data_IF_393105556941
#
_entry.id   IF_393105556941
#
_cell.length_a   1.000
_cell.length_b   1.000
_cell.length_c   1.000
_cell.angle_alpha   90.00
_cell.angle_beta   90.00
_cell.angle_gamma   90.00
#
_symmetry.space_group_name_H-M   'P 1'
#
loop_
_entity.id
_entity.type
_entity.pdbx_description
1 polymer ?
#
# COMPACT_ATOMS: atom_id res chain seq x y z
N UNK A 1 -10.43 33.97 8.02
CA UNK A 1 -10.17 32.22 7.59
C UNK A 1 -11.33 31.83 8.15
N UNK A 2 -12.18 30.97 7.49
CA UNK A 2 -13.03 30.50 7.72
C UNK A 2 -12.71 29.32 8.19
N UNK A 3 -13.32 29.11 9.45
CA UNK A 3 -12.85 27.87 10.13
C UNK A 3 -13.54 26.38 9.67
N UNK A 4 -12.48 25.96 8.67
CA UNK A 4 -12.78 24.50 8.35
C UNK A 4 -13.06 23.30 9.23
N UNK A 5 -14.54 23.23 8.90
CA UNK A 5 -14.91 21.61 9.50
C UNK A 5 -14.57 20.66 9.15
N UNK A 6 -13.85 20.13 10.05
CA UNK A 6 -12.30 19.11 10.08
C UNK A 6 -13.77 17.58 9.79
N UNK A 7 -14.50 17.65 10.12
CA UNK A 7 -15.48 16.47 10.02
C UNK A 7 -15.83 16.45 8.85
N UNK A 8 -16.34 17.81 8.09
CA UNK A 8 -16.95 17.82 6.89
C UNK A 8 -15.86 17.27 5.84
N UNK A 9 -14.59 17.63 6.18
CA UNK A 9 -13.43 16.88 5.08
C UNK A 9 -13.10 15.41 5.27
N UNK A 10 -13.32 15.02 6.66
CA UNK A 10 -13.43 13.90 7.18
C UNK A 10 -14.07 12.52 6.05
N UNK A 11 -15.78 13.41 5.67
CA UNK A 11 -17.11 12.91 5.43
C UNK A 11 -16.41 13.03 3.83
N UNK A 12 -16.39 14.07 3.04
CA UNK A 12 -16.30 14.01 1.90
C UNK A 12 -15.15 13.20 1.03
N UNK A 13 -14.21 13.01 2.18
CA UNK A 13 -13.07 12.12 1.86
C UNK A 13 -13.66 10.88 2.01
N UNK A 14 -14.40 10.07 3.13
CA UNK A 14 -14.89 8.76 3.35
C UNK A 14 -15.83 8.43 1.77
N UNK A 15 -16.74 9.85 1.31
CA UNK A 15 -17.89 9.58 0.65
C UNK A 15 -17.56 9.30 -0.59
N UNK A 16 -15.86 10.16 -1.19
CA UNK A 16 -15.26 9.38 -2.15
C UNK A 16 -14.99 8.11 -2.00
N UNK A 17 -14.21 7.77 -0.81
CA UNK A 17 -13.75 6.47 -1.45
C UNK A 17 -14.98 5.51 -1.06
N UNK A 18 -15.83 5.17 -0.74
CA UNK A 18 -17.12 4.40 -0.23
C UNK A 18 -17.89 4.41 -1.92
N UNK A 19 -17.89 5.40 -2.67
CA UNK A 19 -18.66 4.94 -3.86
C UNK A 19 -18.24 5.79 -4.77
N UNK A 20 -17.01 6.48 -5.07
CA UNK A 20 -16.03 6.97 -6.28
C UNK A 20 -15.06 6.34 -6.43
N UNK A 21 -14.79 4.85 -5.47
CA UNK A 21 -13.49 4.55 -5.82
C UNK A 21 -12.27 4.72 -5.47
N UNK A 22 -12.09 6.05 -5.00
CA UNK A 22 -11.00 7.11 -4.62
C UNK A 22 -9.78 5.88 -3.80
N UNK A 23 -8.59 6.46 -3.78
CA UNK A 23 -8.14 5.85 -2.53
C UNK A 23 -7.97 6.78 -2.00
N UNK A 24 -7.59 6.55 -0.69
CA UNK A 24 -7.61 7.08 0.90
C UNK A 24 -6.03 8.03 1.13
N UNK A 25 -5.59 7.60 0.65
CA UNK A 25 -3.84 8.67 0.56
C UNK A 25 -3.91 9.58 -0.41
N UNK A 26 -4.88 9.47 -1.50
CA UNK A 26 -4.60 10.50 -2.56
C UNK A 26 -5.82 11.41 -2.60
N UNK A 27 -6.78 11.11 -2.02
CA UNK A 27 -8.15 11.84 -1.68
C UNK A 27 -7.73 12.90 -0.43
N UNK A 28 -7.28 12.24 0.67
CA UNK A 28 -6.93 13.21 1.74
C UNK A 28 -5.62 14.50 1.63
N UNK A 29 -4.84 13.89 0.72
CA UNK A 29 -3.44 14.83 0.19
C UNK A 29 -3.94 15.86 -0.79
N UNK A 30 -5.09 15.18 -1.47
CA UNK A 30 -5.76 16.61 -2.48
C UNK A 30 -6.70 17.67 -1.15
N UNK A 31 -7.26 17.10 -0.27
CA UNK A 31 -7.83 17.75 0.35
C UNK A 31 -7.36 18.76 1.16
N UNK A 32 -6.23 18.16 1.81
CA UNK A 32 -5.24 18.71 2.70
C UNK A 32 -4.51 20.12 1.63
N UNK A 33 -3.85 20.23 0.32
CA UNK A 33 -3.48 21.40 -0.41
C UNK A 33 -4.79 22.15 -0.36
N UNK A 34 -6.04 21.62 -0.94
CA UNK A 34 -7.26 22.81 -1.33
C UNK A 34 -7.28 23.60 0.12
N UNK A 35 -7.32 23.58 0.67
CA UNK A 35 -8.01 23.90 2.37
C UNK A 35 -6.81 24.18 3.09
N UNK A 36 -5.49 24.24 2.71
CA UNK A 36 -4.52 24.32 3.98
C UNK A 36 -4.75 24.57 5.24
N UNK A 37 -5.39 23.06 5.91
CA UNK A 37 -5.27 22.40 7.21
C UNK A 37 -3.91 22.32 7.78
N UNK A 38 -4.66 23.23 9.25
CA UNK A 38 -3.46 22.87 10.67
C UNK A 38 -2.94 21.62 10.71
N UNK A 39 -2.07 20.96 11.09
CA UNK A 39 -1.52 19.84 11.31
C UNK A 39 -2.20 19.22 12.26
N UNK A 40 -2.54 19.65 13.42
CA UNK A 40 -3.56 19.21 14.27
C UNK A 40 -4.86 18.28 13.72
N UNK A 41 -5.26 19.13 12.53
CA UNK A 41 -7.04 18.97 11.75
C UNK A 41 -6.58 17.80 10.91
N UNK A 42 -5.65 17.94 10.34
CA UNK A 42 -4.89 16.71 9.41
C UNK A 42 -4.59 15.55 10.37
N UNK A 43 -4.53 15.20 11.04
CA UNK A 43 -4.30 13.81 12.37
C UNK A 43 -5.96 13.55 12.62
N UNK A 44 -6.34 14.54 12.84
CA UNK A 44 -8.08 14.21 13.54
C UNK A 44 -8.84 13.95 12.27
N UNK A 45 -8.49 14.31 11.25
CA UNK A 45 -9.59 13.73 9.72
C UNK A 45 -8.89 12.04 9.26
N UNK A 46 -7.82 12.35 9.32
CA UNK A 46 -7.05 10.94 9.43
C UNK A 46 -7.19 9.99 9.87
N UNK A 47 -7.21 10.41 11.45
CA UNK A 47 -7.77 9.32 11.85
C UNK A 47 -9.46 8.96 12.18
N UNK A 48 -10.30 9.82 11.58
CA UNK A 48 -11.70 9.38 11.02
C UNK A 48 -11.63 9.01 9.92
N UNK A 49 -10.72 8.92 9.32
CA UNK A 49 -10.82 8.08 7.69
C UNK A 49 -10.52 7.05 7.80
N UNK A 50 -9.09 6.83 8.46
CA UNK A 50 -8.69 5.83 8.51
C UNK A 50 -9.38 5.18 8.96
N UNK A 51 -10.00 5.25 10.65
CA UNK A 51 -10.60 4.63 11.29
C UNK A 51 -11.66 4.07 10.93
N UNK A 52 -12.66 4.72 10.09
CA UNK A 52 -14.08 4.57 9.96
C UNK A 52 -13.72 3.45 8.47
N UNK A 53 -12.45 3.68 8.08
CA UNK A 53 -12.11 2.70 6.70
C UNK A 53 -11.95 1.13 7.40
N UNK A 54 -10.94 1.36 8.47
CA UNK A 54 -10.22 -0.22 8.94
C UNK A 54 -11.31 -0.84 9.40
N UNK A 55 -12.25 -0.04 10.23
CA UNK A 55 -13.41 -0.60 11.32
C UNK A 55 -14.96 -0.71 9.96
N UNK A 56 -15.33 -0.56 8.86
CA UNK A 56 -16.35 -0.16 8.10
C UNK A 56 -17.30 -1.41 8.22
N UNK A 57 -16.88 -2.69 7.89
CA UNK A 57 -18.03 -3.83 8.08
C UNK A 57 -18.34 -3.55 9.64
N UNK A 58 -17.69 -3.43 10.91
CA UNK A 58 -17.86 -3.71 12.05
C UNK A 58 -19.20 -2.57 12.59
N UNK A 59 -18.63 -1.60 11.70
CA UNK A 59 -19.70 -0.21 12.18
C UNK A 59 -21.06 -0.31 11.20
N UNK A 60 -21.18 -1.07 10.22
CA UNK A 60 -22.02 -1.28 9.41
C UNK A 60 -23.18 -2.45 10.04
N UNK A 61 -22.70 -2.93 10.73
CA UNK A 61 -23.04 -4.17 11.53
C UNK A 61 -23.46 -3.19 12.71
N UNK A 62 -23.36 -2.58 13.60
CA UNK A 62 -23.31 -1.67 14.81
C UNK A 62 -24.70 -0.58 14.23
N UNK A 63 -24.75 -0.49 13.01
CA UNK A 63 -25.49 0.59 12.77
C UNK A 63 -26.88 -0.05 11.69
N UNK A 64 -26.71 -1.67 11.39
CA UNK A 64 -27.49 -2.17 11.28
C UNK A 64 -28.50 -2.82 12.21
N UNK A 65 -28.09 -3.27 13.63
CA UNK A 65 -28.51 -3.47 14.64
C UNK A 65 -29.53 -2.76 15.01
N UNK A 66 -28.77 -1.12 15.22
CA UNK A 66 -29.75 -0.17 15.59
C UNK A 66 -30.91 0.81 14.50
N UNK A 67 -30.40 0.37 13.65
CA UNK A 67 -31.59 1.08 12.58
C UNK A 67 -32.59 0.61 11.90
N UNK A 68 -33.54 0.67 11.80
CA UNK A 68 -34.61 -0.24 10.62
C UNK A 68 -34.22 0.72 9.77
N UNK A 69 -34.59 -0.02 8.80
CA UNK A 69 -34.55 0.44 7.36
C UNK A 69 -33.47 0.60 6.83
N UNK A 70 -33.00 0.91 5.59
CA UNK A 70 -32.37 1.28 4.54
C UNK A 70 -32.13 2.90 4.37
N UNK A 71 -30.95 2.77 5.36
CA UNK A 71 -30.07 4.53 5.33
C UNK A 71 -29.69 4.55 4.07
N UNK A 72 -29.50 5.69 3.69
CA UNK A 72 -28.78 6.59 2.39
C UNK A 72 -27.81 6.40 2.35
N UNK A 73 -26.89 6.50 1.25
CA UNK A 73 -25.45 6.68 1.22
C UNK A 73 -25.23 7.79 1.94
N UNK A 74 -25.37 9.44 1.92
CA UNK A 74 -25.05 10.04 2.40
C UNK A 74 -24.57 10.23 3.82
N UNK A 75 -25.89 9.62 4.33
CA UNK A 75 -26.58 9.23 5.71
C UNK A 75 -25.64 8.47 6.81
N UNK A 76 -25.43 7.78 5.63
CA UNK A 76 -24.12 6.01 5.93
C UNK A 76 -23.15 6.55 6.13
N UNK A 77 -22.40 7.30 5.21
CA UNK A 77 -20.96 8.28 5.97
C UNK A 77 -21.04 8.80 6.70
N UNK A 78 -21.83 9.71 7.57
CA UNK A 78 -21.98 10.78 8.51
C UNK A 78 -22.41 9.43 10.18
N UNK A 79 -23.00 8.55 10.03
CA UNK A 79 -23.16 7.59 11.05
C UNK A 79 -22.09 6.88 11.44
N UNK A 80 -21.57 6.33 9.64
CA UNK A 80 -20.65 5.18 10.15
C UNK A 80 -19.06 6.16 10.83
N UNK A 81 -19.18 7.43 10.50
CA UNK A 81 -17.57 8.22 11.15
C UNK A 81 -17.67 8.45 12.15
N UNK A 82 -19.22 9.10 12.80
CA UNK A 82 -19.84 8.55 14.34
C UNK A 82 -19.77 7.86 14.86
N UNK A 83 -19.96 6.69 14.53
CA UNK A 83 -19.89 5.52 15.53
C UNK A 83 -18.31 5.33 15.50
N UNK A 84 -17.86 5.70 14.57
CA UNK A 84 -16.38 5.35 15.23
C UNK A 84 -15.44 5.84 15.91
N UNK A 85 -16.11 7.45 16.04
CA UNK A 85 -15.94 8.39 17.02
C UNK A 85 -16.28 8.35 18.21
N UNK A 86 -17.08 7.66 18.85
CA UNK A 86 -17.99 7.05 19.89
C UNK A 86 -16.97 6.22 20.53
N UNK A 87 -17.18 4.73 19.71
CA UNK A 87 -16.33 3.36 19.95
C UNK A 87 -14.96 4.24 20.47
N UNK A 88 -14.29 4.30 19.54
CA UNK A 88 -12.93 4.18 19.14
C UNK A 88 -11.71 5.38 19.65
N UNK A 89 -12.97 7.07 19.64
CA UNK A 89 -11.89 8.17 20.09
C UNK A 89 -12.37 8.84 21.82
N UNK A 90 -11.82 8.20 22.99
CA UNK A 90 -12.19 8.49 23.69
C UNK A 90 -12.17 9.77 23.94
N UNK A 91 -10.64 10.37 24.00
CA UNK A 91 -10.46 12.18 23.73
C UNK A 91 -11.80 12.74 22.96
N UNK A 92 -12.64 12.30 22.75
CA UNK A 92 -13.12 12.75 21.92
C UNK A 92 -15.15 12.85 22.48
N UNK A 93 -15.46 14.19 23.13
CA UNK A 93 -16.93 13.42 23.92
C UNK A 93 -17.78 13.44 22.76
N UNK A 94 -18.79 12.06 23.50
CA UNK A 94 -19.92 11.98 22.45
C UNK A 94 -20.86 12.94 22.05
N UNK A 95 -21.14 13.52 23.55
CA UNK A 95 -22.09 14.75 22.69
C UNK A 95 -21.71 15.67 21.61
N UNK A 96 -20.28 16.07 21.78
CA UNK A 96 -19.72 16.34 20.45
C UNK A 96 -19.83 16.41 18.94
N UNK A 97 -19.22 14.74 18.90
CA UNK A 97 -19.83 13.86 17.96
C UNK A 97 -21.26 14.05 17.17
N UNK A 98 -22.34 13.83 18.35
CA UNK A 98 -23.68 13.69 18.15
C UNK A 98 -23.98 14.83 17.40
N UNK A 99 -23.79 15.85 17.95
CA UNK A 99 -24.24 17.62 17.54
C UNK A 99 -23.71 18.10 16.31
N UNK A 100 -22.41 17.77 16.06
CA UNK A 100 -21.57 17.98 15.21
C UNK A 100 -22.38 16.82 13.71
N UNK A 101 -22.51 16.03 13.95
CA UNK A 101 -23.21 14.51 12.80
C UNK A 101 -24.43 15.22 12.64
N UNK A 102 -25.54 15.69 13.35
CA UNK A 102 -26.87 15.88 13.54
C UNK A 102 -26.65 17.38 12.63
N UNK A 103 -25.85 18.27 13.03
CA UNK A 103 -25.55 19.59 12.19
C UNK A 103 -25.01 19.45 10.50
N UNK A 104 -24.18 18.80 10.70
CA UNK A 104 -23.51 17.97 9.03
C UNK A 104 -25.15 17.44 8.14
N UNK A 105 -25.61 16.31 8.82
CA UNK A 105 -26.98 15.38 8.33
C UNK A 105 -28.07 16.70 7.67
N UNK A 106 -28.09 17.66 8.61
CA UNK A 106 -29.41 18.66 8.40
C UNK A 106 -28.75 19.32 7.12
N UNK A 107 -27.32 20.14 7.03
CA UNK A 107 -26.99 20.60 6.00
C UNK A 107 -26.66 19.75 4.52
N UNK A 108 -26.37 18.06 4.67
CA UNK A 108 -26.17 17.67 3.43
C UNK A 108 -27.69 17.14 2.67
N UNK A 109 -28.47 16.52 4.19
CA UNK A 109 -29.76 15.68 3.37
C UNK A 109 -31.35 16.51 4.09
N UNK A 110 -31.40 17.23 4.70
CA UNK A 110 -32.10 18.25 5.27
C UNK A 110 -32.60 18.00 6.69
N UNK A 111 -33.57 19.02 7.38
CA UNK A 111 -33.78 18.83 8.78
C UNK A 111 -34.36 17.46 9.24
N UNK A 112 -35.16 16.78 8.59
CA UNK A 112 -35.86 15.53 9.14
C UNK A 112 -34.78 14.55 9.30
N UNK A 113 -33.68 14.85 8.17
CA UNK A 113 -32.54 13.41 8.84
C UNK A 113 -31.73 13.76 10.05
N UNK A 114 -31.60 15.44 10.55
CA UNK A 114 -30.71 15.36 11.78
C UNK A 114 -31.65 14.96 13.16
N UNK A 115 -32.91 14.68 12.68
CA UNK A 115 -33.33 14.17 13.92
C UNK A 115 -33.51 12.33 13.69
N UNK A 116 -33.38 11.82 12.72
CA UNK A 116 -33.20 10.46 12.16
C UNK A 116 -31.60 9.80 13.02
N UNK A 117 -30.37 11.13 12.37
CA UNK A 117 -29.31 10.64 12.46
C UNK A 117 -29.15 10.84 14.51
N UNK A 118 -29.65 11.70 15.12
CA UNK A 118 -30.23 12.11 16.57
C UNK A 118 -30.36 10.53 17.14
N UNK A 119 -31.72 10.72 16.93
CA UNK A 119 -31.79 9.15 17.59
C UNK A 119 -31.06 8.01 17.17
N UNK A 120 -30.71 7.45 16.27
CA UNK A 120 -29.85 6.56 16.02
C UNK A 120 -28.31 6.59 16.79
N UNK A 121 -27.08 7.84 16.89
CA UNK A 121 -26.41 7.80 17.50
C UNK A 121 -26.42 7.99 19.27
N UNK A 122 -27.46 8.59 19.27
CA UNK A 122 -28.06 8.29 20.80
C UNK A 122 -28.63 6.83 21.32
N UNK A 123 -29.21 6.08 20.79
CA UNK A 123 -28.95 4.97 20.85
C UNK A 123 -28.31 4.12 20.74
N UNK A 124 -26.90 4.02 19.81
CA UNK A 124 -25.83 3.65 19.98
C UNK A 124 -25.10 3.95 21.37
N UNK A 125 -24.67 5.39 21.31
CA UNK A 125 -24.46 5.61 22.65
C UNK A 125 -24.27 5.34 23.73
N UNK A 126 -25.88 5.09 24.32
CA UNK A 126 -26.29 4.40 25.48
C UNK A 126 -26.20 2.96 25.62
N UNK A 127 -25.90 1.81 24.41
CA UNK A 127 -25.33 0.86 24.79
C UNK A 127 -23.87 0.84 23.95
N UNK A 128 -23.20 1.72 23.95
CA UNK A 128 -21.77 1.60 23.51
C UNK A 128 -20.87 0.61 24.17
N UNK A 129 -20.81 0.08 25.16
CA UNK A 129 -20.58 -0.74 26.07
C UNK A 129 -21.08 -2.29 26.32
N UNK A 130 -22.20 -2.26 25.91
CA UNK A 130 -22.92 -3.46 25.68
C UNK A 130 -23.74 -3.59 24.38
N UNK A 131 -22.89 -3.90 23.57
CA UNK A 131 -23.50 -3.87 22.24
C UNK A 131 -24.28 -5.37 21.77
N UNK A 132 -25.92 -5.11 21.65
CA UNK A 132 -26.45 -6.32 21.32
C UNK A 132 -26.16 -7.06 19.93
N UNK A 133 -24.98 -7.13 19.81
CA UNK A 133 -25.12 -7.42 17.96
C UNK A 133 -24.55 -9.23 18.59
N UNK A 134 -25.78 -9.89 17.42
CA UNK A 134 -25.87 -11.03 16.47
C UNK A 134 -24.88 -11.29 15.84
N UNK A 135 -24.48 -12.70 15.74
CA UNK A 135 -24.15 -13.27 14.47
C UNK A 135 -24.26 -14.79 14.30
N UNK A 136 -24.04 -15.06 12.78
CA UNK A 136 -24.43 -16.25 12.27
C UNK A 136 -23.89 -17.75 12.88
N UNK A 137 -22.92 -17.28 12.90
CA UNK A 137 -21.74 -18.12 13.32
C UNK A 137 -20.33 -18.05 13.78
N UNK A 138 -19.29 -18.34 14.11
CA UNK A 138 -17.90 -17.86 14.45
C UNK A 138 -17.26 -17.20 13.32
N UNK A 139 -17.25 -17.62 11.95
CA UNK A 139 -16.34 -17.16 11.07
C UNK A 139 -17.34 -15.84 10.51
N UNK A 140 -18.31 -15.47 10.64
CA UNK A 140 -18.81 -14.61 10.57
C UNK A 140 -18.54 -13.35 11.58
N UNK A 141 -18.78 -13.81 12.90
CA UNK A 141 -18.23 -12.73 14.01
C UNK A 141 -16.84 -12.63 13.65
N UNK A 142 -15.92 -13.39 13.22
CA UNK A 142 -14.21 -12.93 12.87
C UNK A 142 -14.26 -11.81 11.66
N UNK A 143 -14.94 -12.37 10.88
CA UNK A 143 -14.93 -11.50 9.21
C UNK A 143 -15.43 -9.89 10.03
N UNK A 144 -16.59 -10.03 10.63
CA UNK A 144 -17.19 -8.80 11.04
C UNK A 144 -16.26 -7.58 11.95
N UNK A 145 -15.86 -8.42 13.28
CA UNK A 145 -14.95 -7.74 13.92
C UNK A 145 -14.08 -7.47 13.37
N UNK A 146 -13.21 -8.13 13.13
CA UNK A 146 -11.93 -7.67 11.91
C UNK A 146 -12.39 -6.92 10.91
N UNK A 147 -13.41 -6.58 10.73
CA UNK A 147 -14.21 -5.78 8.83
C UNK A 147 -13.56 -6.51 7.92
N UNK A 148 -13.05 -7.65 7.74
CA UNK A 148 -12.85 -8.38 6.39
C UNK A 148 -13.55 -8.99 5.96
N UNK A 149 -13.97 -8.54 4.93
CA UNK A 149 -15.04 -8.97 3.77
C UNK A 149 -14.71 -10.71 3.93
N UNK A 150 -16.26 -11.44 3.57
CA UNK A 150 -16.27 -12.84 3.44
C UNK A 150 -15.02 -13.81 2.21
N UNK A 151 -15.24 -12.62 1.57
CA UNK A 151 -14.46 -13.80 0.44
C UNK A 151 -13.22 -13.60 -0.05
N UNK A 152 -12.51 -12.38 1.02
CA UNK A 152 -11.07 -12.12 0.97
C UNK A 152 -10.79 -13.51 2.29
N UNK A 153 -11.67 -13.44 3.41
CA UNK A 153 -11.32 -14.35 4.57
C UNK A 153 -11.18 -16.13 3.67
N UNK A 154 -12.24 -16.10 3.31
CA UNK A 154 -12.19 -17.71 1.99
C UNK A 154 -10.82 -17.43 1.52
N UNK A 155 -10.34 -17.09 0.37
CA UNK A 155 -9.31 -16.94 -0.51
C UNK A 155 -7.79 -16.66 0.32
N UNK A 156 -7.75 -16.48 1.46
CA UNK A 156 -6.67 -16.75 2.30
C UNK A 156 -6.43 -17.72 3.33
N UNK A 157 -8.20 -17.93 3.56
CA UNK A 157 -8.01 -19.76 4.28
C UNK A 157 -7.59 -20.58 2.90
N UNK A 158 -8.27 -20.86 2.09
CA UNK A 158 -7.95 -21.97 1.09
C UNK A 158 -6.20 -21.53 0.52
N UNK A 159 -5.47 -20.29 0.91
CA UNK A 159 -4.42 -20.41 0.15
C UNK A 159 -3.06 -20.18 1.55
N UNK A 160 -3.37 -20.33 2.80
CA UNK A 160 -2.76 -20.39 4.29
C UNK A 160 -3.27 -21.35 5.14
N UNK A 161 -4.48 -21.44 5.04
CA UNK A 161 -5.36 -22.32 6.60
C UNK A 161 -5.60 -21.29 6.81
N UNK A 162 -6.63 -21.49 7.99
CA UNK A 162 -7.48 -21.20 8.72
C UNK A 162 -6.88 -20.08 10.04
N UNK A 163 -5.42 -20.97 10.54
CA UNK A 163 -5.06 -20.24 11.49
C UNK A 163 -4.12 -19.46 11.27
N UNK A 164 -3.68 -19.12 10.06
CA UNK A 164 -2.16 -18.52 9.02
C UNK A 164 -3.32 -17.20 8.53
N UNK A 165 -4.36 -17.46 8.20
CA UNK A 165 -5.06 -16.56 7.63
C UNK A 165 -5.79 -15.44 8.63
N UNK A 166 -6.16 -15.94 9.67
CA UNK A 166 -6.54 -15.28 11.32
C UNK A 166 -5.94 -14.42 11.03
N UNK A 167 -4.51 -14.83 11.54
CA UNK A 167 -3.22 -14.13 11.54
C UNK A 167 -3.18 -12.69 10.74
N UNK A 168 -3.02 -13.30 9.63
CA UNK A 168 -3.06 -12.27 8.50
C UNK A 168 -3.81 -11.37 8.98
N UNK A 169 -5.23 -11.41 8.80
CA UNK A 169 -6.42 -10.74 8.76
C UNK A 169 -6.03 -9.76 10.10
N UNK A 170 -5.90 -10.02 11.45
CA UNK A 170 -5.80 -9.55 12.60
C UNK A 170 -4.50 -8.52 12.43
N UNK A 171 -3.73 -8.67 11.53
CA UNK A 171 -2.64 -7.73 11.14
C UNK A 171 -2.74 -6.63 10.46
N UNK A 172 -3.58 -6.86 9.97
CA UNK A 172 -4.06 -5.39 9.03
C UNK A 172 -4.72 -4.27 9.93
N UNK A 173 -4.84 -5.10 11.20
CA UNK A 173 -5.52 -3.68 11.52
C UNK A 173 -4.90 -3.04 12.90
N UNK A 174 -3.12 -3.99 12.74
CA UNK A 174 -1.99 -3.27 13.89
C UNK A 174 -1.67 -1.91 13.00
N UNK A 175 -0.85 -1.28 14.02
CA UNK A 175 -0.53 -0.03 13.82
C UNK A 175 1.09 -0.28 12.54
N UNK A 176 1.07 -0.12 11.52
CA UNK A 176 2.49 0.39 10.74
C UNK A 176 3.61 1.02 11.24
N UNK A 177 4.69 0.65 11.21
CA UNK A 177 5.69 1.37 11.57
C UNK A 177 6.23 2.05 10.13
N UNK A 178 6.60 3.48 10.64
CA UNK A 178 7.33 4.46 9.62
C UNK A 178 8.70 4.38 8.94
N UNK A 179 8.65 3.56 7.99
CA UNK A 179 10.02 3.55 7.25
C UNK A 179 10.44 4.52 6.22
N UNK A 180 11.70 4.84 6.09
CA UNK A 180 11.99 5.73 5.24
C UNK A 180 13.49 4.89 4.41
N UNK A 181 13.85 5.61 3.01
CA UNK A 181 15.44 5.24 2.63
C UNK A 181 16.48 5.96 2.70
N UNK A 182 17.59 5.79 3.23
CA UNK A 182 18.06 7.05 2.89
C UNK A 182 19.11 7.47 1.19
N UNK A 183 19.66 8.51 0.93
CA UNK A 183 19.96 8.42 -0.23
C UNK A 183 21.34 8.85 -0.05
N UNK A 184 22.05 8.19 -0.55
CA UNK A 184 23.72 7.53 -0.47
C UNK A 184 24.17 8.70 -1.07
N UNK A 185 23.45 9.04 -2.49
CA UNK A 185 24.08 10.50 -2.88
C UNK A 185 24.31 11.28 -2.19
N UNK A 186 23.63 11.63 -0.99
CA UNK A 186 23.24 13.34 0.21
C UNK A 186 23.62 12.83 1.59
N UNK A 187 23.51 11.70 2.02
CA UNK A 187 24.14 11.30 2.94
C UNK A 187 24.18 10.01 3.64
N UNK A 188 25.24 9.56 4.35
CA UNK A 188 25.43 8.03 4.99
C UNK A 188 24.45 7.60 5.72
N UNK A 189 23.55 6.42 6.20
CA UNK A 189 23.01 5.73 7.04
C UNK A 189 23.43 6.39 8.26
N UNK A 190 24.61 6.13 8.72
CA UNK A 190 24.96 6.94 10.00
C UNK A 190 24.89 8.34 10.19
N UNK A 191 25.54 8.92 9.30
CA UNK A 191 25.05 10.41 9.38
C UNK A 191 23.53 10.63 9.62
N UNK A 192 22.35 9.63 8.94
CA UNK A 192 21.06 10.18 8.71
C UNK A 192 20.80 9.84 10.14
N UNK A 193 20.74 9.13 10.71
CA UNK A 193 20.53 8.04 12.15
C UNK A 193 20.57 9.57 12.87
N UNK A 194 22.25 9.86 13.13
CA UNK A 194 22.88 10.93 14.00
C UNK A 194 21.95 11.96 13.73
N UNK A 195 21.57 12.51 12.40
CA UNK A 195 20.45 13.90 12.29
C UNK A 195 19.12 13.61 12.97
N UNK A 196 18.22 12.54 12.94
CA UNK A 196 17.02 11.94 13.25
C UNK A 196 17.11 11.92 14.77
N UNK A 197 18.64 11.40 15.20
CA UNK A 197 18.46 11.22 16.82
C UNK A 197 17.32 9.69 17.10
N UNK A 198 17.28 9.60 18.25
CA UNK A 198 16.36 8.63 19.03
C UNK A 198 14.85 8.80 18.56
N UNK A 199 14.59 9.08 18.11
CA UNK A 199 13.08 9.18 16.89
C UNK A 199 13.05 8.10 15.85
N UNK A 200 14.51 7.50 14.99
CA UNK A 200 15.14 6.90 14.13
C UNK A 200 15.86 5.80 14.77
N UNK A 201 15.68 4.16 14.24
CA UNK A 201 16.37 3.01 14.36
C UNK A 201 16.72 2.48 13.19
N UNK A 202 17.61 1.09 13.25
CA UNK A 202 18.05 1.32 11.70
C UNK A 202 17.07 -0.15 11.94
N UNK A 203 16.61 -0.27 10.54
CA UNK A 203 15.96 -1.42 10.06
C UNK A 203 16.64 -2.79 10.27
N UNK A 204 15.61 -4.29 10.51
CA UNK A 204 16.57 -5.20 10.74
C UNK A 204 15.84 -6.11 9.27
N UNK A 205 15.36 -5.32 8.36
CA UNK A 205 14.55 -6.27 7.31
C UNK A 205 15.33 -5.90 6.02
N UNK A 206 15.98 -4.43 5.59
CA UNK A 206 16.32 -4.22 4.40
C UNK A 206 17.50 -3.60 4.86
N UNK A 207 18.90 -3.28 4.93
CA UNK A 207 19.96 -2.84 5.01
C UNK A 207 19.80 -0.97 4.92
N UNK A 208 19.18 -1.12 3.46
CA UNK A 208 18.86 0.55 2.82
C UNK A 208 18.04 1.23 3.58
N UNK A 209 17.12 0.85 4.82
CA UNK A 209 16.32 1.21 5.34
C UNK A 209 16.50 1.96 6.54
N UNK A 210 15.54 2.98 7.32
CA UNK A 210 15.14 2.93 8.79
C UNK A 210 14.14 3.77 8.86
N UNK A 211 13.97 2.98 10.21
CA UNK A 211 12.75 2.98 10.44
C UNK A 211 12.28 4.47 11.47
N UNK A 212 11.68 4.94 11.50
CA UNK A 212 11.22 6.04 12.18
C UNK A 212 9.65 6.52 12.92
N UNK A 213 9.72 6.77 14.16
CA UNK A 213 8.53 7.20 14.81
C UNK A 213 7.36 8.25 13.97
N UNK A 214 7.76 9.09 12.95
CA UNK A 214 7.24 10.25 12.49
C UNK A 214 7.79 10.97 11.29
N UNK A 215 6.98 10.30 9.83
CA UNK A 215 6.99 11.01 9.23
C UNK A 215 7.13 12.58 9.18
N UNK A 216 8.11 13.32 8.82
CA UNK A 216 7.77 15.12 8.25
C UNK A 216 8.39 15.35 6.94
N UNK A 217 7.17 15.30 6.22
CA UNK A 217 7.63 15.36 4.66
C UNK A 217 7.55 17.17 4.64
N UNK A 218 7.45 18.07 5.38
CA UNK A 218 8.10 19.52 5.75
C UNK A 218 9.48 19.83 6.06
N UNK A 219 10.25 18.75 6.92
CA UNK A 219 11.22 18.72 7.46
C UNK A 219 12.04 19.17 6.12
N UNK A 220 13.52 20.13 5.90
CA UNK A 220 14.92 20.40 5.24
C UNK A 220 15.61 19.13 4.92
N UNK A 221 15.63 17.85 5.36
CA UNK A 221 15.75 16.83 5.16
C UNK A 221 14.96 16.41 4.02
N UNK A 222 14.11 15.94 4.21
CA UNK A 222 13.32 15.31 3.23
C UNK A 222 12.96 16.43 2.53
N UNK A 223 12.82 17.50 1.85
CA UNK A 223 13.05 18.06 0.53
C UNK A 223 13.93 18.58 0.33
N UNK A 224 15.44 18.58 0.90
CA UNK A 224 16.26 18.67 0.37
C UNK A 224 16.99 16.87 -0.07
N UNK A 225 16.35 15.91 -0.30
CA UNK A 225 16.48 14.32 -0.47
C UNK A 225 17.56 13.56 0.45
N UNK A 226 17.59 14.03 1.21
CA UNK A 226 18.62 13.00 2.15
C UNK A 226 17.88 11.92 2.13
N UNK A 227 16.32 11.56 1.69
CA UNK A 227 15.51 10.46 1.89
C UNK A 227 14.29 10.23 1.49
N UNK A 228 14.22 9.44 1.06
CA UNK A 228 12.32 8.81 0.66
C UNK A 228 11.70 7.82 1.68
N UNK A 229 10.55 8.21 1.71
CA UNK A 229 9.52 7.39 2.34
C UNK A 229 9.68 6.14 1.19
N UNK A 230 9.60 4.71 2.19
CA UNK A 230 9.64 3.90 1.31
C UNK A 230 9.19 2.35 2.38
N UNK A 231 8.61 1.56 2.33
CA UNK A 231 8.33 0.62 3.11
C UNK A 231 9.31 -0.24 2.86
N UNK A 232 9.93 -1.12 3.72
CA UNK A 232 10.92 -2.21 4.43
C UNK A 232 10.66 -2.85 2.89
N UNK A 233 9.49 -4.15 3.12
CA UNK A 233 9.58 -4.85 1.90
C UNK A 233 9.81 -4.21 1.01
N UNK A 234 9.53 -3.14 0.37
CA UNK A 234 9.62 -3.03 -1.08
C UNK A 234 11.29 -2.58 -1.31
N UNK A 235 11.65 -1.82 -0.33
CA UNK A 235 13.21 -1.72 -0.22
C UNK A 235 13.95 -2.45 -0.71
N UNK A 236 13.58 -3.80 -0.94
CA UNK A 236 13.92 -5.45 -0.79
C UNK A 236 14.42 -5.68 -1.86
N UNK A 237 13.47 -4.94 -3.13
CA UNK A 237 13.51 -5.23 -4.45
C UNK A 237 14.54 -4.76 -5.06
N UNK A 238 15.51 -3.81 -4.66
CA UNK A 238 16.58 -3.30 -5.21
C UNK A 238 17.54 -3.98 -4.52
N UNK A 239 17.83 -4.76 -3.37
CA UNK A 239 18.34 -5.11 -1.95
C UNK A 239 18.68 -6.66 -2.89
N UNK A 240 17.46 -7.20 -3.70
CA UNK A 240 17.58 -8.42 -4.10
C UNK A 240 17.77 -8.86 -5.41
N UNK A 241 18.51 -7.59 -6.04
CA UNK A 241 19.07 -7.48 -7.36
C UNK A 241 20.26 -8.25 -7.33
N UNK A 242 21.35 -8.13 -6.18
CA UNK A 242 22.69 -8.83 -5.88
C UNK A 242 23.89 -8.94 -6.77
N UNK A 243 23.82 -8.05 -7.90
CA UNK A 243 25.04 -7.89 -8.53
C UNK A 243 26.26 -6.83 -8.43
N UNK A 244 26.83 -6.90 -8.62
CA UNK A 244 28.27 -6.17 -7.97
C UNK A 244 28.01 -4.52 -8.54
N UNK A 245 28.04 -3.88 -7.84
CA UNK A 245 27.43 -2.43 -7.90
C UNK A 245 28.23 -1.59 -8.26
N UNK A 246 29.64 -2.01 -8.75
CA UNK A 246 30.48 -1.51 -9.45
C UNK A 246 30.43 -1.31 -10.89
N UNK A 247 29.66 -2.41 -11.32
CA UNK A 247 29.40 -2.51 -13.20
C UNK A 247 29.01 -1.72 -13.36
N UNK A 248 28.75 -1.71 -14.60
CA UNK A 248 27.64 -1.04 -15.86
C UNK A 248 27.08 -1.73 -16.09
N UNK A 249 25.44 -1.91 -15.79
CA UNK A 249 24.51 -2.17 -16.32
C UNK A 249 23.51 -1.28 -16.92
N UNK A 250 22.48 -2.02 -18.04
CA UNK A 250 21.42 -0.96 -18.50
C UNK A 250 20.53 -1.39 -18.47
N UNK A 251 19.64 -0.95 -17.12
CA UNK A 251 18.91 -1.17 -16.63
C UNK A 251 17.36 -0.90 -17.10
N UNK A 252 15.93 -1.77 -16.95
CA UNK A 252 14.63 -1.46 -17.00
C UNK A 252 13.96 -1.34 -15.81
N UNK A 253 13.13 -0.60 -15.34
CA UNK A 253 11.92 -0.45 -15.22
C UNK A 253 10.73 -0.39 -15.70
N UNK A 254 9.64 -1.60 -15.69
CA UNK A 254 8.32 -1.38 -17.11
C UNK A 254 7.14 -0.81 -16.24
N UNK A 255 6.96 -0.75 -14.86
CA UNK A 255 5.96 -0.30 -14.35
C UNK A 255 6.21 0.47 -12.93
N UNK A 256 7.16 1.03 -13.26
CA UNK A 256 7.74 2.17 -11.71
C UNK A 256 6.87 2.70 -11.47
N UNK A 257 5.72 3.59 -11.62
CA UNK A 257 5.53 4.71 -10.64
C UNK A 257 5.02 4.03 -9.36
N UNK A 258 5.19 5.12 -8.02
CA UNK A 258 5.49 6.83 -8.18
C UNK A 258 7.07 6.21 -8.33
N UNK A 259 7.97 5.71 -8.63
CA UNK A 259 9.11 5.55 -8.47
C UNK A 259 10.14 4.56 -7.92
N UNK A 260 9.35 4.60 -6.53
CA UNK A 260 10.19 4.02 -5.34
C UNK A 260 11.48 3.61 -5.39
N UNK A 261 11.44 2.16 -6.55
CA UNK A 261 11.84 1.00 -6.66
C UNK A 261 13.06 1.64 -8.10
N UNK A 262 12.83 2.28 -8.97
CA UNK A 262 13.29 3.07 -9.66
C UNK A 262 14.30 3.31 -9.38
N UNK A 263 14.30 4.42 -8.32
CA UNK A 263 15.22 5.34 -7.77
C UNK A 263 16.24 4.76 -7.01
N UNK A 264 15.36 3.72 -6.44
CA UNK A 264 16.83 2.48 -5.39
C UNK A 264 17.42 2.02 -5.86
N UNK A 265 16.79 1.50 -7.08
CA UNK A 265 18.18 1.25 -8.12
C UNK A 265 19.01 2.11 -8.39
N UNK A 266 18.87 3.24 -9.05
CA UNK A 266 19.45 3.99 -9.76
C UNK A 266 20.60 4.80 -8.70
N UNK A 267 19.94 4.99 -7.30
CA UNK A 267 20.79 5.35 -6.36
C UNK A 267 21.87 4.31 -5.78
N UNK A 268 21.62 2.99 -6.34
CA UNK A 268 22.58 1.98 -5.67
C UNK A 268 23.50 1.71 -6.69
N UNK A 269 23.27 2.19 -8.25
CA UNK A 269 24.22 1.58 -9.15
C UNK A 269 24.19 2.49 -10.03
N UNK A 270 25.30 3.55 -9.43
CA UNK A 270 25.36 4.49 -9.88
C UNK A 270 25.98 4.56 -10.75
N UNK A 271 26.96 3.45 -11.70
CA UNK A 271 27.38 3.16 -13.09
C UNK A 271 27.03 3.29 -14.21
N UNK A 272 25.53 2.50 -13.55
CA UNK A 272 24.62 1.90 -14.35
C UNK A 272 23.59 3.14 -15.08
N UNK A 273 23.06 2.80 -15.87
CA UNK A 273 21.14 3.68 -16.75
C UNK A 273 20.46 2.97 -16.65
N UNK A 274 19.36 3.37 -16.33
CA UNK A 274 18.20 3.08 -15.74
C UNK A 274 17.26 3.97 -16.55
N UNK A 275 16.06 3.13 -17.48
CA UNK A 275 14.65 3.45 -17.88
C UNK A 275 13.88 3.23 -17.57
N UNK A 276 13.00 4.51 -16.55
CA UNK A 276 11.80 4.11 -15.57
C UNK A 276 10.91 4.59 -16.62
N UNK A 277 9.61 3.13 -17.23
CA UNK A 277 8.79 3.31 -17.58
C UNK A 277 7.11 3.40 -16.64
N UNK A 278 6.03 3.79 -17.19
CA UNK A 278 4.66 3.90 -16.51
C UNK A 278 3.95 4.09 -17.92
N UNK A 279 2.88 3.31 -18.04
CA UNK A 279 1.75 3.84 -18.77
C UNK A 279 0.85 5.00 -18.64
N UNK A 280 0.99 5.99 -17.52
CA UNK A 280 0.16 6.97 -16.83
C UNK A 280 1.26 8.37 -16.89
N UNK A 281 0.86 9.24 -18.01
CA UNK A 281 2.02 10.39 -17.84
C UNK A 281 1.97 10.97 -16.59
N UNK A 282 0.59 11.40 -15.95
CA UNK A 282 0.52 12.41 -14.93
C UNK A 282 1.15 11.35 -13.72
N UNK A 283 1.94 9.98 -13.44
CA UNK A 283 2.35 9.27 -12.80
C UNK A 283 3.98 9.75 -12.76
N UNK A 284 4.13 9.75 -14.66
CA UNK A 284 5.62 10.17 -14.45
C UNK A 284 6.64 11.72 -14.10
N UNK A 285 5.31 12.15 -13.93
CA UNK A 285 5.91 13.31 -13.37
C UNK A 285 6.24 13.55 -11.77
N UNK A 286 6.10 12.16 -10.97
CA UNK A 286 5.58 12.13 -9.83
C UNK A 286 7.36 11.72 -9.69
N UNK A 287 8.17 10.67 -10.39
CA UNK A 287 9.29 9.84 -10.76
C UNK A 287 10.39 11.48 -11.14
N UNK A 288 9.92 12.05 -11.84
CA UNK A 288 11.05 13.99 -12.02
C UNK A 288 11.17 14.32 -11.07
N UNK A 289 9.73 14.74 -9.92
CA UNK A 289 10.26 15.43 -9.14
C UNK A 289 10.86 14.57 -8.38
N UNK A 290 10.75 13.42 -8.16
CA UNK A 290 11.85 12.93 -6.87
C UNK A 290 13.27 12.70 -7.45
N UNK A 291 13.45 12.26 -8.66
CA UNK A 291 14.35 12.57 -9.18
C UNK A 291 15.68 13.68 -9.17
N UNK A 292 14.65 14.95 -9.43
CA UNK A 292 15.37 16.46 -8.69
C UNK A 292 15.57 16.49 -7.53
N UNK A 293 14.61 15.98 -6.68
CA UNK A 293 14.56 16.05 -5.58
C UNK A 293 15.94 15.26 -4.44
N UNK A 294 16.13 14.75 -5.51
CA UNK A 294 17.02 13.01 -4.66
C UNK A 294 18.36 13.62 -5.23
N UNK A 295 18.66 14.36 -6.43
CA UNK A 295 19.65 14.92 -7.42
C UNK A 295 20.04 13.16 -7.97
N UNK A 296 19.12 12.38 -8.53
CA UNK A 296 19.77 11.12 -9.20
C UNK A 296 19.79 11.61 -10.58
N UNK A 297 21.14 10.90 -11.64
CA UNK A 297 21.06 12.03 -12.34
C UNK A 297 21.84 10.48 -13.74
N UNK A 298 21.13 9.16 -13.15
CA UNK A 298 21.60 7.89 -14.18
C UNK A 298 19.85 7.26 -14.39
N UNK A 299 19.21 8.24 -14.41
CA UNK A 299 17.54 7.78 -14.37
C UNK A 299 17.16 8.42 -15.90
N UNK A 300 16.02 7.92 -17.01
CA UNK A 300 15.45 8.54 -17.83
C UNK A 300 14.03 8.08 -17.46
N UNK A 301 12.91 8.86 -18.05
CA UNK A 301 11.69 8.35 -17.17
C UNK A 301 10.82 8.09 -19.30
N UNK A 302 10.00 7.38 -19.42
CA UNK A 302 9.60 7.01 -20.81
C UNK A 302 8.09 6.92 -20.11
N UNK A 303 7.26 7.26 -21.53
CA UNK A 303 5.91 6.63 -21.15
C UNK A 303 5.70 5.23 -21.81
N UNK A 304 5.24 4.30 -21.22
CA UNK A 304 5.31 2.75 -21.98
C UNK A 304 4.69 2.06 -21.40
N UNK A 305 3.20 1.32 -21.79
CA UNK A 305 2.53 0.90 -21.49
C UNK A 305 3.29 -0.58 -21.59
N UNK A 306 3.27 -1.00 -20.21
CA UNK A 306 4.32 -2.89 -20.27
C UNK A 306 3.32 -4.00 -21.10
N UNK A 307 2.30 -3.36 -20.90
CA UNK A 307 1.17 -4.84 -21.55
C UNK A 307 1.63 -4.60 -23.48
N UNK A 308 2.22 -3.73 -23.88
CA UNK A 308 2.71 -3.63 -25.09
C UNK A 308 4.02 -4.07 -25.32
N UNK A 309 4.91 -4.53 -26.57
CA UNK A 309 5.91 -4.77 -26.87
C UNK A 309 6.47 -4.09 -27.72
N UNK A 310 7.64 -3.26 -27.46
CA UNK A 310 8.62 -2.34 -27.82
C UNK A 310 9.49 -2.99 -28.40
N UNK A 311 9.75 -2.93 -29.21
CA UNK A 311 10.75 -3.38 -30.72
C UNK A 311 12.11 -2.72 -30.21
N UNK A 312 12.42 -1.44 -29.94
CA UNK A 312 13.28 -1.23 -29.57
C UNK A 312 13.98 -1.84 -27.80
N UNK A 313 13.97 -2.35 -27.48
CA UNK A 313 13.84 -2.86 -25.82
C UNK A 313 14.17 -4.16 -26.12
N UNK A 314 14.05 -5.01 -27.34
CA UNK A 314 13.98 -6.24 -27.28
C UNK A 314 15.65 -6.71 -27.18
N UNK A 315 16.03 -7.66 -25.89
CA UNK A 315 17.56 -7.94 -25.54
C UNK A 315 18.20 -7.03 -25.41
N UNK A 316 18.05 -5.65 -24.86
CA UNK A 316 18.61 -5.00 -24.50
C UNK A 316 19.19 -4.16 -22.62
N UNK A 317 18.51 -4.77 -22.42
CA UNK A 317 18.82 -5.04 -20.96
C UNK A 317 19.58 -6.14 -20.17
N UNK A 318 20.44 -5.38 -18.97
CA UNK A 318 20.90 -6.33 -18.21
C UNK A 318 19.82 -6.99 -17.23
N UNK A 319 18.95 -5.98 -17.15
CA UNK A 319 18.52 -6.16 -15.78
C UNK A 319 17.48 -5.31 -15.99
N UNK A 320 16.55 -6.06 -16.02
CA UNK A 320 14.46 -5.89 -16.12
C UNK A 320 13.81 -5.99 -14.99
N UNK A 321 13.27 -5.22 -13.89
CA UNK A 321 12.00 -5.08 -13.34
C UNK A 321 11.13 -4.73 -13.65
N UNK A 322 10.04 -6.02 -12.97
CA UNK A 322 8.94 -6.12 -13.07
C UNK A 322 7.63 -5.70 -12.37
N UNK A 323 7.63 -4.64 -11.14
CA UNK A 323 6.86 -4.03 -10.12
C UNK A 323 5.49 -4.26 -10.31
N UNK A 324 4.89 -5.48 -11.00
CA UNK A 324 3.66 -5.21 -11.44
C UNK A 324 2.53 -4.29 -11.07
N UNK A 325 1.16 -4.06 -11.31
CA UNK A 325 -0.20 -3.66 -10.33
C UNK A 325 -0.37 -5.14 -9.84
N UNK A 326 -1.13 -5.00 -8.87
CA UNK A 326 -1.52 -6.05 -8.26
C UNK A 326 -2.24 -6.19 -7.23
N UNK A 327 -3.52 -6.77 -6.67
CA UNK A 327 -4.29 -6.37 -5.75
C UNK A 327 -3.90 -5.94 -4.74
N UNK A 328 -3.26 -5.61 -3.80
CA UNK A 328 -2.25 -4.66 -2.78
C UNK A 328 -2.74 -5.77 -1.72
N UNK A 329 -3.37 -6.89 -1.75
CA UNK A 329 -3.45 -7.65 -0.15
C UNK A 329 -2.41 -7.21 0.74
N UNK A 330 -1.46 -7.27 0.64
CA UNK A 330 -0.04 -6.92 1.34
C UNK A 330 -0.09 -5.67 1.78
N UNK A 331 -0.95 -4.74 1.36
CA UNK A 331 -0.45 -3.38 2.19
C UNK A 331 -1.45 -2.77 2.57
N UNK A 332 -2.92 -3.71 2.66
CA UNK A 332 -4.11 -3.71 3.81
C UNK A 332 -3.81 -2.83 4.83
N UNK A 333 -2.97 -2.78 5.40
CA UNK A 333 -2.47 -2.34 6.62
C UNK A 333 -2.63 -0.51 6.79
N UNK A 334 -2.07 -0.28 5.66
CA UNK A 334 -1.48 1.34 5.04
C UNK A 334 -2.82 1.66 3.98
N UNK A 335 -3.49 1.05 3.47
CA UNK A 335 -4.86 0.91 2.88
C UNK A 335 -5.81 0.48 2.41
N UNK A 336 -6.51 0.86 3.53
CA UNK A 336 -7.78 -0.13 4.18
C UNK A 336 -8.95 -0.68 3.25
N UNK A 337 -9.10 0.50 2.26
CA UNK A 337 -10.02 0.48 1.53
C UNK A 337 -9.79 -0.57 0.38
N UNK A 338 -8.74 -1.70 0.40
CA UNK A 338 -8.21 -2.33 -0.46
C UNK A 338 -9.11 -3.38 -0.22
N UNK A 339 -8.79 -3.91 0.70
CA UNK A 339 -9.68 -5.47 1.11
C UNK A 339 -10.65 -5.00 1.18
N UNK A 340 -11.96 -4.07 0.52
CA UNK A 340 -13.46 -3.93 0.37
C UNK A 340 -13.34 -4.51 -1.07
N UNK A 341 -12.36 -4.32 -2.24
CA UNK A 341 -12.28 -4.77 -3.36
C UNK A 341 -11.87 -6.11 -3.99
N UNK A 342 -11.10 -6.50 -2.90
CA UNK A 342 -10.52 -7.98 -3.54
C UNK A 342 -12.14 -8.84 -3.22
N UNK A 343 -11.93 -9.17 -4.40
CA UNK A 343 -12.85 -10.70 -5.25
C UNK A 343 -11.91 -11.97 -6.43
N UNK A 344 -12.76 -13.35 -5.87
CA UNK A 344 -11.57 -13.82 -6.80
C UNK A 344 -11.80 -13.21 -8.51
N UNK A 345 -12.55 -12.90 -9.02
CA UNK A 345 -12.74 -12.31 -10.59
C UNK A 345 -11.79 -11.31 -10.20
N UNK A 346 -11.95 -10.57 -9.52
CA UNK A 346 -10.72 -9.29 -9.82
C UNK A 346 -9.01 -9.83 -9.59
N UNK A 347 -9.57 -10.61 -8.63
CA UNK A 347 -7.79 -11.18 -8.79
C UNK A 347 -7.16 -12.25 -10.15
N UNK A 348 -8.09 -12.82 -10.42
CA UNK A 348 -7.69 -13.32 -11.94
C UNK A 348 -7.88 -12.51 -12.57
N UNK A 349 -8.29 -11.90 -13.12
CA UNK A 349 -8.28 -10.48 -14.06
C UNK A 349 -6.55 -10.16 -13.65
N UNK A 350 -6.53 -9.34 -12.79
CA UNK A 350 -5.01 -8.43 -12.67
C UNK A 350 -4.34 -9.54 -12.93
N UNK A 351 -4.05 -11.13 -11.95
CA UNK A 351 -3.20 -11.87 -12.26
C UNK A 351 -3.03 -12.37 -13.69
N UNK A 352 -4.18 -12.24 -14.78
CA UNK A 352 -3.59 -12.36 -16.45
C UNK A 352 -3.19 -11.08 -16.79
N UNK A 353 -3.40 -9.89 -15.92
CA UNK A 353 -2.88 -8.87 -16.77
C UNK A 353 -1.25 -9.00 -15.93
N UNK A 354 -0.95 -9.01 -15.38
CA UNK A 354 0.69 -9.15 -14.62
C UNK A 354 1.09 -10.50 -15.48
N UNK A 355 1.12 -11.54 -16.00
CA UNK A 355 1.04 -12.60 -16.89
C UNK A 355 1.56 -11.77 -18.03
N UNK A 356 0.83 -11.33 -18.82
CA UNK A 356 1.30 -10.50 -19.86
C UNK A 356 2.11 -9.40 -19.93
N UNK A 357 2.70 -8.77 -18.95
CA UNK A 357 3.43 -7.86 -18.52
C UNK A 357 4.98 -8.75 -18.37
N UNK A 358 4.92 -10.00 -17.58
CA UNK A 358 6.50 -10.68 -17.38
C UNK A 358 6.60 -11.27 -18.63
N UNK A 359 4.92 -11.70 -19.57
CA UNK A 359 5.55 -12.20 -20.94
C UNK A 359 6.51 -11.18 -21.50
N UNK A 360 5.73 -10.33 -21.90
CA UNK A 360 6.72 -9.05 -22.48
C UNK A 360 7.84 -8.43 -22.22
N UNK A 361 8.41 -9.08 -20.91
CA UNK A 361 9.11 -8.03 -20.13
C UNK A 361 10.51 -9.00 -20.50
N UNK A 362 10.15 -10.66 -20.52
CA UNK A 362 11.64 -11.23 -20.49
C UNK A 362 12.04 -11.50 -21.84
N UNK A 363 11.44 -10.82 -23.15
CA UNK A 363 12.07 -10.56 -24.22
C UNK A 363 13.24 -9.31 -24.30
N UNK A 364 13.06 -8.38 -23.63
CA UNK A 364 13.63 -7.45 -23.36
C UNK A 364 15.25 -7.35 -22.52
N UNK A 365 15.34 -9.03 -21.79
CA UNK A 365 16.22 -9.01 -21.10
C UNK A 365 17.11 -9.98 -21.86
N UNK A 366 18.60 -10.07 -21.83
CA UNK A 366 19.91 -10.17 -22.32
C UNK A 366 20.21 -11.45 -21.90
N UNK A 367 20.96 -12.27 -22.57
CA UNK A 367 21.11 -13.41 -22.24
C UNK A 367 22.11 -13.32 -21.25
N UNK A 368 22.32 -14.09 -19.85
CA UNK A 368 22.47 -14.44 -18.87
C UNK A 368 21.58 -13.22 -17.80
N UNK A 369 20.75 -12.20 -18.10
CA UNK A 369 20.86 -10.88 -17.36
C UNK A 369 19.10 -11.38 -16.76
N UNK A 370 18.92 -10.63 -15.95
CA UNK A 370 18.17 -10.96 -14.50
C UNK A 370 16.57 -10.76 -15.29
N UNK A 371 15.83 -11.16 -14.62
CA UNK A 371 14.30 -10.58 -14.17
C UNK A 371 13.63 -10.47 -13.71
N UNK A 372 13.63 -9.22 -12.49
CA UNK A 372 13.00 -9.55 -11.15
C UNK A 372 11.58 -9.00 -11.49
N UNK A 373 10.73 -10.17 -11.00
CA UNK A 373 9.29 -9.78 -11.02
C UNK A 373 8.78 -9.76 -9.31
N UNK A 374 7.86 -8.71 -8.92
CA UNK A 374 7.67 -7.88 -7.31
C UNK A 374 5.85 -7.85 -7.72
N UNK A 375 5.60 -7.68 -6.39
CA UNK A 375 3.83 -7.63 -6.03
C UNK A 375 3.95 -7.18 -4.39
N UNK A 376 3.00 -6.17 -4.19
CA UNK A 376 2.60 -5.60 -2.98
C UNK A 376 1.23 -6.93 -2.11
N UNK A 377 1.07 -7.52 -3.16
CA UNK A 377 -0.06 -8.82 -2.55
C UNK A 377 0.58 -10.07 -2.15
N UNK A 378 -0.30 -10.61 -1.31
CA UNK A 378 0.31 -11.97 -1.12
C UNK A 378 -0.49 -13.32 -1.78
N UNK A 379 -1.11 -12.61 -2.72
CA UNK A 379 -2.48 -13.73 -3.44
C UNK A 379 -1.49 -14.78 -4.13
N UNK A 380 -1.69 -16.44 -4.85
CA UNK A 380 -0.64 -17.30 -4.73
C UNK A 380 -0.78 -17.14 -5.88
N UNK A 381 -2.05 -16.50 -6.75
CA UNK A 381 -2.68 -16.68 -8.07
C UNK A 381 -1.49 -15.76 -8.69
N UNK A 382 -1.57 -14.58 -8.32
CA UNK A 382 -0.66 -13.10 -8.64
C UNK A 382 0.86 -13.54 -8.35
N UNK A 383 1.87 -14.55 -7.49
CA UNK A 383 2.80 -14.41 -7.21
C UNK A 383 3.46 -15.99 -7.59
N UNK A 384 3.35 -16.80 -7.22
CA UNK A 384 4.21 -18.12 -6.91
C UNK A 384 3.66 -18.68 -8.70
N UNK A 385 2.25 -18.56 -8.64
CA UNK A 385 1.62 -19.71 -9.42
C UNK A 385 1.54 -18.87 -11.14
N UNK A 386 2.04 -18.32 -11.36
CA UNK A 386 2.44 -16.88 -12.07
C UNK A 386 4.08 -17.08 -12.35
N UNK A 387 4.88 -17.51 -11.54
CA UNK A 387 6.25 -17.80 -11.64
C UNK A 387 6.32 -18.80 -11.79
N UNK A 388 5.21 -20.05 -11.32
CA UNK A 388 5.90 -21.68 -11.62
C UNK A 388 5.43 -21.96 -13.00
N UNK A 389 3.73 -21.05 -13.51
CA UNK A 389 3.34 -20.74 -14.62
C UNK A 389 4.59 -20.43 -16.21
N UNK A 390 4.85 -19.83 -15.77
CA UNK A 390 6.04 -18.67 -16.55
C UNK A 390 7.45 -19.54 -16.37
N UNK A 391 7.68 -20.27 -16.36
CA UNK A 391 9.26 -21.27 -15.65
C UNK A 391 8.66 -22.06 -16.28
N UNK A 392 7.61 -23.00 -16.94
CA UNK A 392 6.66 -24.46 -17.64
C UNK A 392 7.16 -23.77 -18.76
N UNK A 393 6.69 -22.02 -18.88
CA UNK A 393 6.60 -22.53 -20.85
C UNK A 393 7.76 -21.48 -21.23
N UNK A 394 8.47 -21.07 -19.91
CA UNK A 394 9.77 -20.79 -20.35
C UNK A 394 11.33 -21.10 -20.21
N UNK A 395 11.26 -22.50 -20.84
CA UNK A 395 12.60 -22.82 -20.51
C UNK A 395 14.12 -22.14 -20.54
N UNK A 396 14.05 -21.08 -21.22
CA UNK A 396 15.36 -20.46 -20.95
C UNK A 396 15.33 -19.38 -19.61
N UNK A 397 14.81 -19.74 -18.60
CA UNK A 397 14.52 -18.72 -17.77
C UNK A 397 14.88 -20.01 -16.12
N UNK A 398 15.63 -19.26 -15.42
CA UNK A 398 15.55 -20.40 -14.10
C UNK A 398 15.31 -19.37 -12.68
N UNK A 399 14.91 -19.39 -11.76
CA UNK A 399 15.34 -18.72 -10.16
C UNK A 399 16.17 -18.83 -9.96
N UNK A 400 16.90 -17.68 -9.88
CA UNK A 400 17.85 -17.30 -9.43
C UNK A 400 18.64 -16.96 -7.65
N UNK A 401 19.41 -17.02 -6.99
CA UNK A 401 19.53 -16.75 -5.86
C UNK A 401 19.14 -15.23 -5.16
N UNK A 402 18.69 -15.19 -4.23
CA UNK A 402 18.48 -13.98 -3.65
C UNK A 402 19.66 -13.89 -2.33
N UNK A 403 20.17 -13.34 -2.15
CA UNK A 403 20.82 -13.01 -1.37
C UNK A 403 20.86 -11.81 -0.78
N UNK A 404 19.92 -11.55 0.48
CA UNK A 404 20.35 -10.16 1.50
C UNK A 404 21.33 -10.30 2.27
N UNK A 405 21.83 -8.85 2.53
CA UNK A 405 22.67 -8.15 3.34
C UNK A 405 22.04 -8.34 4.50
N UNK A 406 22.31 -7.96 5.87
CA UNK A 406 22.11 -7.40 7.07
C UNK A 406 20.59 -7.49 7.18
N UNK A 407 19.92 -8.56 6.72
CA UNK A 407 18.14 -9.25 6.78
C UNK A 407 18.21 -9.93 8.06
N UNK A 408 16.73 -9.71 8.51
CA UNK A 408 16.53 -11.10 9.39
C UNK A 408 15.16 -12.09 8.32
N UNK A 409 15.01 -10.89 6.77
CA UNK A 409 13.80 -11.60 6.33
C UNK A 409 14.36 -13.32 5.40
N UNK A 410 13.76 -14.17 6.10
CA UNK A 410 13.93 -15.91 5.16
C UNK A 410 13.71 -15.49 4.04
N UNK A 411 14.79 -15.95 2.92
CA UNK A 411 14.83 -16.23 1.83
C UNK A 411 14.35 -17.80 1.49
N UNK A 412 13.49 -18.02 0.75
CA UNK A 412 13.38 -19.69 0.10
C UNK A 412 14.56 -19.84 -0.40
N UNK A 413 14.85 -21.32 -0.53
CA UNK A 413 16.43 -21.71 -0.99
C UNK A 413 16.12 -21.42 -2.75
N UNK A 414 14.80 -21.29 -3.24
CA UNK A 414 14.65 -21.76 -4.62
C UNK A 414 14.48 -19.97 -5.44
N UNK A 415 15.22 -18.92 -4.54
CA UNK A 415 15.13 -17.84 -5.12
C UNK A 415 13.90 -16.84 -4.84
N UNK A 416 13.13 -17.46 -4.24
CA UNK A 416 11.81 -16.45 -4.13
C UNK A 416 12.10 -15.91 -2.36
N UNK A 417 11.40 -14.53 -2.54
CA UNK A 417 10.89 -13.89 -1.30
C UNK A 417 9.47 -13.59 -0.89
N UNK A 418 9.35 -14.04 -0.05
CA UNK A 418 7.56 -13.67 0.30
C UNK A 418 7.68 -13.55 1.88
N UNK A 419 6.72 -12.16 1.96
CA UNK A 419 6.78 -11.71 3.25
C UNK A 419 5.45 -11.73 3.42
N UNK A 420 4.71 -12.04 4.73
CA UNK A 420 3.67 -12.10 4.91
C UNK A 420 3.21 -10.81 5.94
N UNK A 421 2.06 -10.15 5.65
CA UNK A 421 1.82 -8.95 6.98
C UNK A 421 1.89 -9.38 8.43
N UNK A 422 1.82 -10.64 8.66
CA UNK A 422 2.23 -10.65 10.22
C UNK A 422 2.92 -11.42 10.43
N UNK A 423 4.22 -11.80 9.62
CA UNK A 423 5.49 -12.15 9.82
C UNK A 423 6.55 -10.95 10.45
N UNK A 424 6.63 -9.78 9.94
CA UNK A 424 7.33 -8.73 10.48
C UNK A 424 6.23 -7.99 10.34
N UNK A 425 6.85 -6.35 11.11
CA UNK A 425 6.19 -5.14 10.72
C UNK A 425 6.24 -4.48 9.67
N UNK A 426 5.90 -4.97 8.60
CA UNK A 426 6.23 -4.29 7.27
C UNK A 426 5.09 -4.72 6.76
N UNK A 427 5.11 -4.29 4.83
CA UNK A 427 4.16 -4.41 4.06
C UNK A 427 4.13 -5.91 4.27
N UNK A 428 3.09 -6.40 3.12
CA UNK A 428 3.15 -8.06 2.61
C UNK A 428 3.77 -7.97 1.18
N UNK A 429 4.52 -8.59 0.82
CA UNK A 429 5.42 -8.52 -0.02
C UNK A 429 5.93 -9.62 -1.30
N UNK A 430 6.17 -10.11 -2.19
CA UNK A 430 6.19 -10.83 -3.32
C UNK A 430 7.60 -10.62 -3.70
N UNK A 431 8.90 -11.47 -4.11
CA UNK A 431 10.17 -11.14 -4.91
C UNK A 431 10.42 -12.52 -5.56
N UNK A 432 10.77 -12.65 -7.25
CA UNK A 432 10.86 -13.96 -7.35
C UNK A 432 12.43 -12.22 -8.25
N UNK A 433 13.34 -13.72 -8.53
CA UNK A 433 14.81 -13.38 -9.09
C UNK A 433 14.86 -13.99 -10.32
N UNK A 434 14.80 -14.19 -11.44
CA UNK A 434 14.82 -15.10 -12.88
C UNK A 434 16.12 -14.91 -13.76
N UNK A 435 16.98 -15.53 -13.92
CA UNK A 435 17.79 -15.23 -14.92
C UNK A 435 17.66 -16.17 -15.96
N UNK A 436 18.10 -15.51 -17.09
CA UNK A 436 18.19 -15.74 -18.53
C UNK A 436 19.03 -16.73 -18.42
N UNK A 437 18.78 -17.53 -19.43
CA UNK A 437 20.20 -18.78 -19.81
C UNK A 437 21.03 -18.79 -21.22
N UNK A 438 22.06 -18.51 -20.49
CA UNK A 438 22.81 -18.21 -22.27
C UNK A 438 22.31 -19.08 -23.37
N UNK A 439 22.25 -19.87 -24.33
CA UNK A 439 22.51 -20.63 -25.13
C UNK A 439 23.71 -21.61 -24.92
N UNK A 440 23.77 -22.53 -24.47
CA UNK A 440 24.99 -23.69 -24.43
C UNK A 440 25.24 -23.94 -25.90
N UNK A 441 26.72 -23.25 -26.41
CA UNK A 441 27.17 -23.67 -27.50
C UNK A 441 27.36 -24.91 -28.19
#
# INVERSE_FOLDING_TARGET
>A
MSNINARKVAYDTLYEIFYNEAYSNITLNKFFKQNRIEEQNKRFISEIVYGTLKNKLFLEHILKTYSKGRVKPKVKVILLMSIYQIKFMDKTPNFAVIDEAVKLSKKIAGNITGKFVNGILRNIERNINDLALKYKNSEEKFCIENSCPFELYKILVDQYGNNKAKAIIESFNNKSENSIRYNPNKVTKKELLEILGNEAKESTICEDSIIIDKLDINSKYFKEGYYIIQDEASALVACSIGENIEEKYKILDTCAAPGGKSLHIASKYLNSTLISCDKYIHKLALIKDNIKRLGITNIDVKEQDATNMNSSFINNFDIVVCDVPCSGVGVIKNKPEIKYKITNKYVEDISKLQYQILENSKNYVKKGGILMYSTCTIDKRENIENIERFLKENKNFILDKINLINSDVKVKENGVLEILPDDYNCDGFFIAKLRKLEEKC
#
